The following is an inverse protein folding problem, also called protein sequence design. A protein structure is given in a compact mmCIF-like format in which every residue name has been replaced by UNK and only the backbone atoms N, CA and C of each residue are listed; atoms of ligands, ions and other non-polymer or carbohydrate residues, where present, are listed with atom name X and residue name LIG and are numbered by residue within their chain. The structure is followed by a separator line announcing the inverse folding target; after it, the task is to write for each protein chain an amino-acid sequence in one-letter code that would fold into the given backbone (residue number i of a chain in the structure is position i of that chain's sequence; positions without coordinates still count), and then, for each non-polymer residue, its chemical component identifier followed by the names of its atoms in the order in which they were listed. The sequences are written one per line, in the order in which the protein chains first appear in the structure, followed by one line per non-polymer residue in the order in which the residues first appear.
data_IF_138075036539
#
_entry.id   IF_138075036539
#
_cell.length_a   1.000
_cell.length_b   1.000
_cell.length_c   1.000
_cell.angle_alpha   90.00
_cell.angle_beta   90.00
_cell.angle_gamma   90.00
#
_symmetry.space_group_name_H-M   'P 1'
#
loop_
_entity.id
_entity.type
_entity.pdbx_description
1 polymer ?
#
# COMPACT_ATOMS: atom_id res chain seq x y z
N UNK A 1 8.85 -2.29 16.87
CA UNK A 1 8.39 -2.99 15.90
C UNK A 1 7.09 -2.20 15.36
N UNK A 2 7.50 -1.83 14.29
CA UNK A 2 6.70 -0.20 13.58
C UNK A 2 5.93 -0.94 12.96
N UNK A 3 5.29 -2.27 12.88
CA UNK A 3 4.33 -2.84 11.24
C UNK A 3 2.99 -2.56 12.11
N UNK A 4 2.31 -1.35 10.99
CA UNK A 4 1.21 -0.52 11.20
C UNK A 4 0.27 -1.67 10.03
N UNK A 5 -0.66 -2.25 10.48
CA UNK A 5 -1.58 -2.76 9.56
C UNK A 5 -3.06 -2.20 9.59
N UNK A 6 -3.35 -1.18 9.41
CA UNK A 6 -4.37 -0.62 8.80
C UNK A 6 -4.89 -1.50 7.77
N UNK A 7 -6.20 -1.85 7.91
CA UNK A 7 -7.29 -2.14 7.24
C UNK A 7 -7.09 -0.78 6.02
N UNK A 8 -7.77 -1.03 4.73
CA UNK A 8 -7.68 0.02 4.15
C UNK A 8 -9.01 0.70 4.42
N UNK A 9 -10.21 1.02 4.99
CA UNK A 9 -11.20 1.71 5.50
C UNK A 9 -10.35 2.39 6.68
N UNK A 10 -9.41 1.64 7.62
CA UNK A 10 -8.56 2.40 8.79
C UNK A 10 -7.84 3.83 7.92
N UNK A 11 -7.21 3.30 6.76
CA UNK A 11 -6.13 4.25 5.63
C UNK A 11 -7.16 5.29 5.08
N UNK A 12 -7.79 4.68 5.19
CA UNK A 12 -9.02 6.20 4.37
C UNK A 12 -9.73 7.05 5.05
N UNK A 13 -9.78 6.54 6.26
CA UNK A 13 -9.91 7.37 7.46
C UNK A 13 -8.94 8.15 8.32
N UNK A 14 -7.79 7.76 8.40
CA UNK A 14 -6.49 8.63 8.13
C UNK A 14 -6.33 9.64 7.75
N UNK A 15 -5.73 9.45 6.41
CA UNK A 15 -5.95 9.90 5.43
C UNK A 15 -6.93 10.88 4.82
N UNK A 16 -8.33 10.88 5.72
CA UNK A 16 -9.29 12.24 5.12
C UNK A 16 -9.84 11.80 3.74
N UNK A 17 -9.69 10.65 3.23
CA UNK A 17 -9.82 10.35 1.91
C UNK A 17 -11.23 8.90 1.78
N UNK A 18 -11.80 9.09 0.34
CA UNK A 18 -12.97 8.02 0.14
C UNK A 18 -12.08 6.78 0.15
N UNK A 19 -12.64 5.43 0.89
CA UNK A 19 -12.15 4.06 0.36
C UNK A 19 -11.89 3.96 -0.67
N UNK A 20 -12.60 4.66 -2.28
CA UNK A 20 -12.16 3.83 -3.31
C UNK A 20 -11.44 4.97 -3.68
N UNK A 21 -11.08 6.08 -3.65
CA UNK A 21 -9.52 7.02 -3.60
C UNK A 21 -8.39 6.04 -3.18
N UNK A 22 -8.22 5.71 -1.68
CA UNK A 22 -7.37 4.84 -1.13
C UNK A 22 -6.90 3.86 -1.76
N UNK A 23 -8.35 2.85 -2.02
CA UNK A 23 -7.83 1.64 -3.28
C UNK A 23 -7.31 1.95 -4.12
N UNK A 24 -7.25 2.75 -4.92
CA UNK A 24 -7.02 3.10 -6.22
C UNK A 24 -5.54 3.83 -5.96
N UNK A 25 -5.20 4.32 -5.12
CA UNK A 25 -3.73 4.96 -4.41
C UNK A 25 -3.01 4.17 -4.34
N UNK A 26 -3.38 3.00 -3.43
CA UNK A 26 -2.02 1.56 -3.38
C UNK A 26 -2.08 0.94 -4.57
N UNK A 27 -3.01 0.71 -5.65
CA UNK A 27 -3.04 0.15 -6.69
C UNK A 27 -2.15 0.96 -7.58
N UNK A 28 -2.53 2.27 -7.65
CA UNK A 28 -1.12 2.92 -8.60
C UNK A 28 0.19 2.85 -7.97
N UNK A 29 0.72 2.83 -6.45
CA UNK A 29 1.76 2.65 -5.59
C UNK A 29 2.21 1.18 -6.10
N UNK A 30 1.19 0.44 -6.26
CA UNK A 30 1.76 -1.00 -6.69
C UNK A 30 2.45 -1.06 -7.59
N UNK A 31 1.58 -0.46 -8.93
CA UNK A 31 2.28 -1.05 -10.05
C UNK A 31 3.27 0.17 -10.52
N UNK A 32 3.57 1.07 -10.26
CA UNK A 32 4.91 1.36 -10.05
C UNK A 32 5.97 1.37 -9.06
N UNK A 33 5.53 0.56 -8.50
CA UNK A 33 6.56 -0.58 -7.44
C UNK A 33 7.29 0.22 -6.23
N UNK A 34 6.30 1.20 -5.70
CA UNK A 34 6.90 1.83 -4.72
C UNK A 34 6.21 1.10 -3.05
N UNK A 35 5.06 0.42 -3.58
CA UNK A 35 4.75 -0.79 -2.01
C UNK A 35 5.01 -1.91 -3.04
N UNK A 36 4.72 -2.75 -2.15
CA UNK A 36 4.22 -4.37 -2.17
C UNK A 36 3.33 -4.79 -1.29
N UNK A 37 2.37 -5.04 -1.69
CA UNK A 37 1.33 -5.69 -1.31
C UNK A 37 0.64 -7.74 -0.71
N UNK A 38 0.63 -7.82 0.72
CA UNK A 38 1.29 -9.60 1.01
C UNK A 38 -0.37 -9.61 1.53
N UNK A 39 -1.54 -10.44 0.70
CA UNK A 39 -2.38 -10.77 1.34
C UNK A 39 -2.52 -11.73 2.54
N UNK A 40 -3.40 -11.86 3.98
CA UNK A 40 -2.74 -12.34 4.82
C UNK A 40 -4.25 -13.36 4.82
N UNK A 41 -5.08 -13.77 4.43
CA UNK A 41 -6.12 -14.30 4.63
C UNK A 41 -7.08 -13.38 5.39
N UNK A 42 -8.57 -13.81 5.42
CA UNK A 42 -9.37 -13.57 5.90
C UNK A 42 -9.45 -13.34 7.19
N UNK A 43 -9.97 -12.12 6.90
CA UNK A 43 -9.89 -11.03 8.86
C UNK A 43 -8.94 -10.15 9.19
N UNK A 44 -7.58 -10.91 8.26
CA UNK A 44 -6.53 -10.09 8.45
C UNK A 44 -5.80 -9.13 7.32
N UNK A 45 -5.95 -7.84 8.17
CA UNK A 45 -5.49 -6.54 7.33
C UNK A 45 -4.26 -7.22 6.18
N UNK A 46 -3.99 -6.57 5.03
CA UNK A 46 -3.10 -6.68 4.41
C UNK A 46 -1.97 -6.20 4.66
N UNK A 47 -0.65 -6.98 4.43
CA UNK A 47 0.64 -6.37 4.80
C UNK A 47 1.37 -5.11 4.04
N UNK A 48 1.49 -4.05 3.90
CA UNK A 48 2.14 -3.31 2.60
C UNK A 48 3.52 -3.17 3.42
N UNK A 49 4.46 -3.50 2.36
CA UNK A 49 5.60 -2.89 2.37
C UNK A 49 5.81 -1.81 1.27
N UNK A 50 6.94 -0.63 2.39
CA UNK A 50 7.15 0.22 1.20
C UNK A 50 9.13 0.35 0.81
N UNK A 51 8.71 0.51 -0.11
CA UNK A 51 10.51 0.74 -1.12
C UNK A 51 11.10 2.04 -1.08
N UNK A 52 11.43 2.55 0.20
CA UNK A 52 11.65 3.85 0.00
C UNK A 52 12.93 4.17 -0.97
N UNK A 53 13.92 3.03 -1.28
CA UNK A 53 15.00 3.87 -2.27
C UNK A 53 14.93 3.67 -3.70
N UNK A 54 15.35 4.23 -4.22
CA UNK A 54 15.60 4.46 -5.54
C UNK A 54 15.79 3.93 -6.80
N UNK A 55 16.09 2.72 -6.09
CA UNK A 55 17.04 1.60 -6.86
C UNK A 55 16.14 1.09 -7.20
N UNK A 56 14.44 1.09 -6.71
CA UNK A 56 13.98 0.23 -7.94
C UNK A 56 13.50 1.09 -9.55
N UNK A 57 13.75 2.47 -9.50
CA UNK A 57 13.69 3.45 -10.45
C UNK A 57 14.46 2.57 -11.26
N UNK A 58 14.64 1.30 -12.03
CA UNK A 58 15.23 1.04 -13.07
C UNK A 58 14.33 0.90 -14.56
N UNK A 59 14.05 2.42 -15.32
CA UNK A 59 13.42 2.34 -16.23
C UNK A 59 13.99 1.23 -17.36
N UNK A 60 12.36 0.48 -17.35
CA UNK A 60 12.46 -0.45 -18.29
C UNK A 60 12.83 0.03 -19.81
N UNK A 61 13.77 -0.36 -20.24
CA UNK A 61 14.15 -0.03 -21.65
C UNK A 61 13.09 -0.20 -22.75
#
# INVERSE_FOLDING_TARGET
MDECFPGQERLAKDMGNGLRSVVRYISELEQVGLISIKRRGQGRPNLYTIHLKASFWRKKK
#
